data_IF_964997589831
#
_entry.id   IF_964997589831
#
_cell.length_a   1.000
_cell.length_b   1.000
_cell.length_c   1.000
_cell.angle_alpha   90.00
_cell.angle_beta   90.00
_cell.angle_gamma   90.00
#
_symmetry.space_group_name_H-M   'P 1'
#
loop_
_entity.id
_entity.type
_entity.pdbx_description
1 polymer ?
#
# COMPACT_ATOMS: atom_id res chain seq x y z
N UNK A 1 18.39 -16.94 1.37
CA UNK A 1 18.08 -15.88 1.38
C UNK A 1 17.73 -15.90 -0.28
N UNK A 2 18.36 -16.34 -0.75
CA UNK A 2 18.15 -16.77 -2.55
C UNK A 2 17.11 -17.12 -3.31
N UNK A 3 15.84 -17.53 -1.97
CA UNK A 3 14.28 -18.08 -2.52
C UNK A 3 13.65 -17.39 -2.13
N UNK A 4 13.66 -16.09 -1.29
CA UNK A 4 13.01 -15.13 -0.80
C UNK A 4 13.15 -13.39 -2.37
N UNK A 5 14.96 -13.95 -2.56
CA UNK A 5 14.82 -13.33 -3.45
C UNK A 5 14.48 -13.48 -4.74
N UNK A 6 14.14 -14.36 -5.23
CA UNK A 6 13.52 -14.87 -6.10
C UNK A 6 12.48 -14.89 -6.16
N UNK A 7 11.54 -14.87 -4.96
CA UNK A 7 9.61 -14.89 -4.95
C UNK A 7 9.71 -13.28 -5.46
N UNK A 8 10.79 -12.49 -4.52
CA UNK A 8 10.46 -11.10 -4.83
C UNK A 8 10.51 -10.58 -6.17
N UNK A 9 11.50 -11.20 -6.96
CA UNK A 9 11.71 -11.32 -8.45
C UNK A 9 10.70 -12.25 -9.67
N UNK A 10 9.84 -13.20 -8.93
CA UNK A 10 9.11 -13.65 -9.76
C UNK A 10 7.71 -13.28 -9.95
N UNK A 11 7.02 -12.01 -9.32
CA UNK A 11 5.47 -11.94 -9.35
C UNK A 11 5.91 -10.11 -9.55
N UNK A 12 5.69 -9.81 -10.93
CA UNK A 12 5.29 -8.13 -11.49
C UNK A 12 4.54 -7.30 -10.26
N UNK A 13 4.86 -6.47 -9.78
CA UNK A 13 4.45 -5.74 -8.79
C UNK A 13 2.60 -5.21 -9.73
N UNK A 14 1.67 -5.22 -9.22
CA UNK A 14 0.46 -4.56 -9.21
C UNK A 14 0.61 -2.76 -9.55
N UNK A 15 -0.04 -2.54 -10.67
CA UNK A 15 0.07 -1.23 -11.32
C UNK A 15 -1.61 -0.73 -11.11
N UNK A 16 -1.82 0.31 -10.39
CA UNK A 16 -2.88 1.19 -10.58
C UNK A 16 -2.91 2.38 -11.58
N UNK A 17 -4.17 2.63 -12.34
CA UNK A 17 -3.83 3.65 -13.48
C UNK A 17 -5.22 4.06 -13.09
N UNK A 18 -5.21 5.46 -12.44
CA UNK A 18 -6.15 6.33 -12.40
C UNK A 18 -6.64 6.84 -14.05
N UNK A 19 -6.21 7.11 -14.58
CA UNK A 19 -7.23 7.94 -15.65
C UNK A 19 -7.56 6.53 -16.12
N UNK A 20 -7.38 5.84 -16.42
CA UNK A 20 -8.17 4.87 -17.02
C UNK A 20 -9.01 4.14 -15.85
N UNK A 21 -8.66 4.78 -14.32
CA UNK A 21 -9.72 3.72 -13.56
C UNK A 21 -9.65 1.80 -13.62
N UNK A 22 -8.37 1.65 -13.37
CA UNK A 22 -8.23 0.53 -13.82
C UNK A 22 -6.87 0.04 -12.80
N UNK A 23 -6.67 -1.09 -12.91
CA UNK A 23 -5.78 -2.42 -12.20
C UNK A 23 -5.04 -3.25 -13.01
N UNK A 24 -3.77 -3.60 -13.29
CA UNK A 24 -3.40 -4.12 -13.71
C UNK A 24 -2.47 -5.66 -13.02
N UNK A 25 -2.29 -6.35 -13.05
CA UNK A 25 -1.52 -7.64 -12.87
C UNK A 25 -1.33 -8.60 -13.31
N UNK A 26 -0.24 -8.95 -13.37
CA UNK A 26 0.33 -10.38 -13.44
C UNK A 26 0.38 -11.53 -12.63
N UNK A 27 -0.19 -12.73 -12.94
CA UNK A 27 -0.40 -13.57 -12.30
C UNK A 27 0.70 -14.14 -11.60
N UNK A 28 1.63 -14.60 -12.80
CA UNK A 28 2.81 -15.21 -12.85
C UNK A 28 3.78 -14.36 -13.81
N UNK A 29 5.50 -13.85 -13.96
CA UNK A 29 6.22 -13.93 -14.38
C UNK A 29 5.80 -15.15 -16.07
N UNK A 30 5.71 -14.13 -17.03
CA UNK A 30 5.71 -14.55 -18.65
C UNK A 30 3.88 -14.52 -19.20
N UNK A 31 3.02 -15.12 -18.19
CA UNK A 31 1.47 -14.57 -18.05
C UNK A 31 1.16 -13.17 -18.48
N UNK A 32 0.13 -13.62 -19.66
CA UNK A 32 -0.53 -12.02 -20.20
C UNK A 32 -1.53 -11.13 -19.09
N UNK A 33 -1.06 -9.96 -19.17
CA UNK A 33 -1.16 -8.65 -18.18
C UNK A 33 -3.07 -9.14 -17.92
N UNK A 34 -3.53 -8.67 -16.99
CA UNK A 34 -4.93 -9.01 -16.36
C UNK A 34 -5.08 -7.46 -15.96
N UNK A 35 -6.20 -6.86 -16.31
CA UNK A 35 -6.65 -5.13 -16.18
C UNK A 35 -8.05 -5.20 -15.35
N UNK A 36 -8.12 -5.03 -14.35
CA UNK A 36 -9.51 -5.25 -13.41
C UNK A 36 -10.29 -3.73 -13.40
N UNK A 37 -11.26 -3.62 -13.48
CA UNK A 37 -11.87 -2.09 -13.45
C UNK A 37 -12.14 -1.85 -12.26
N UNK A 38 -11.60 -0.55 -11.44
CA UNK A 38 -11.58 -0.09 -10.35
C UNK A 38 -12.53 -0.31 -9.40
N UNK A 39 -13.59 -0.01 -9.97
CA UNK A 39 -15.16 -0.30 -8.59
C UNK A 39 -14.89 -2.04 -8.86
N UNK A 40 -14.44 -2.71 -9.36
CA UNK A 40 -14.55 -4.36 -8.95
C UNK A 40 -13.53 -4.64 -8.09
N UNK A 41 -12.82 -3.62 -7.41
CA UNK A 41 -11.36 -3.64 -6.63
C UNK A 41 -12.10 -4.03 -5.48
N UNK A 42 -11.78 -5.89 -4.47
CA UNK A 42 -11.81 -5.80 -3.44
C UNK A 42 -10.71 -5.39 -2.49
N UNK A 43 -11.42 -4.95 -1.67
CA UNK A 43 -10.40 -4.67 -0.56
C UNK A 43 -10.82 -5.11 1.05
N UNK A 44 -10.09 -5.39 1.38
CA UNK A 44 -10.05 -5.56 2.73
C UNK A 44 -9.15 -5.92 3.80
N UNK A 45 -9.16 -5.60 5.31
CA UNK A 45 -8.54 -5.40 6.36
C UNK A 45 -8.39 -6.44 7.12
N UNK A 46 -7.41 -7.07 7.07
CA UNK A 46 -7.11 -8.36 8.44
C UNK A 46 -6.63 -7.43 9.16
N UNK A 47 -7.43 -8.12 10.62
CA UNK A 47 -6.49 -8.59 11.78
C UNK A 47 -6.23 -9.55 12.60
N UNK A 48 -5.24 -10.10 13.27
CA UNK A 48 -5.27 -11.67 13.63
C UNK A 48 -4.51 -11.48 14.75
N UNK A 49 -4.17 -12.81 15.33
CA UNK A 49 -2.65 -12.90 16.30
C UNK A 49 -2.47 -14.39 15.79
N UNK A 50 -1.54 -14.18 15.87
CA UNK A 50 -0.23 -15.92 16.16
C UNK A 50 0.03 -15.60 17.47
N UNK A 51 -0.39 -17.11 17.79
CA UNK A 51 -0.12 -17.52 19.46
C UNK A 51 0.58 -18.66 19.48
N UNK A 52 1.96 -18.49 19.72
CA UNK A 52 2.78 -19.36 20.56
C UNK A 52 3.66 -19.64 21.10
N UNK A 53 4.24 -20.64 21.82
CA UNK A 53 4.21 -20.97 23.24
C UNK A 53 4.78 -20.01 24.02
N UNK A 54 5.80 -18.78 23.38
CA UNK A 54 6.36 -18.00 23.81
C UNK A 54 5.73 -16.81 23.67
N UNK A 55 4.89 -16.32 23.21
CA UNK A 55 4.34 -15.03 22.87
C UNK A 55 3.13 -14.96 21.87
N UNK A 56 2.02 -13.55 22.25
CA UNK A 56 1.06 -13.68 21.10
C UNK A 56 1.48 -12.69 20.66
N UNK A 57 1.67 -12.58 18.90
CA UNK A 57 2.17 -11.93 18.02
C UNK A 57 1.13 -11.36 17.36
N UNK A 58 0.22 -9.95 17.27
CA UNK A 58 -0.82 -9.53 16.22
C UNK A 58 -0.50 -9.32 14.94
N UNK A 59 -1.18 -9.36 14.05
CA UNK A 59 -0.60 -9.33 12.85
C UNK A 59 -2.01 -8.43 11.97
N UNK A 60 -1.10 -7.20 11.46
CA UNK A 60 -2.28 -6.58 10.36
C UNK A 60 -1.95 -6.79 8.91
N UNK A 61 -2.95 -7.02 8.33
CA UNK A 61 -2.27 -6.51 6.73
C UNK A 61 -3.83 -5.98 5.72
N UNK A 62 -3.39 -5.56 4.45
CA UNK A 62 -4.61 -4.77 3.61
C UNK A 62 -4.30 -6.13 2.77
N UNK A 63 -5.29 -6.08 2.62
CA UNK A 63 -5.73 -7.68 1.30
C UNK A 63 -6.19 -6.70 0.23
N UNK A 64 -5.80 -7.33 -0.81
CA UNK A 64 -6.31 -6.03 -2.19
C UNK A 64 -6.88 -7.75 -3.17
N UNK A 65 -7.79 -7.97 -3.45
CA UNK A 65 -8.58 -8.72 -4.53
C UNK A 65 -9.20 -8.61 -5.60
N UNK A 66 -8.11 -9.04 -6.58
CA UNK A 66 -8.42 -8.39 -8.12
C UNK A 66 -8.99 -9.92 -8.41
N UNK A 67 -10.23 -9.38 -9.35
CA UNK A 67 -10.98 -10.62 -9.88
C UNK A 67 -10.96 -10.58 -11.02
N UNK A 68 -10.84 -12.44 -11.86
CA UNK A 68 -10.23 -11.67 -13.04
C UNK A 68 -12.05 -11.91 -13.46
N UNK A 69 -12.12 -11.26 -14.70
CA UNK A 69 -13.01 -11.50 -15.57
C UNK A 69 -13.34 -12.56 -16.15
N UNK A 70 -12.47 -13.34 -16.79
CA UNK A 70 -12.86 -14.33 -17.31
C UNK A 70 -13.03 -15.64 -16.60
N UNK A 71 -12.23 -15.85 -15.50
CA UNK A 71 -12.03 -16.86 -14.85
C UNK A 71 -12.36 -16.92 -13.62
N UNK A 72 -13.10 -15.51 -12.83
CA UNK A 72 -13.91 -15.46 -11.33
C UNK A 72 -13.04 -15.72 -10.90
N UNK A 73 -11.64 -16.41 -10.45
CA UNK A 73 -10.81 -16.58 -9.58
C UNK A 73 -10.01 -14.74 -9.10
N UNK A 74 -9.82 -15.09 -7.70
CA UNK A 74 -9.52 -13.29 -7.04
C UNK A 74 -7.83 -13.84 -6.88
N UNK A 75 -7.46 -12.76 -7.17
CA UNK A 75 -6.09 -12.44 -7.18
C UNK A 75 -5.78 -11.97 -6.03
N UNK A 76 -5.33 -12.35 -4.11
CA UNK A 76 -5.00 -11.37 -3.65
C UNK A 76 -3.62 -11.02 -3.36
N UNK A 77 -3.31 -9.80 -3.49
CA UNK A 77 -2.26 -8.81 -2.69
C UNK A 77 -1.96 -8.55 -1.17
N UNK A 78 -0.96 -9.23 -0.52
CA UNK A 78 -1.32 -8.81 0.92
C UNK A 78 -0.23 -7.92 1.29
N UNK A 79 -0.50 -7.11 1.78
CA UNK A 79 0.18 -5.75 2.07
C UNK A 79 0.49 -5.97 4.09
N UNK A 80 1.58 -6.55 4.92
CA UNK A 80 1.64 -6.31 5.93
C UNK A 80 1.40 -5.19 5.99
N UNK A 81 0.69 -4.60 7.35
CA UNK A 81 0.83 -3.27 8.29
C UNK A 81 1.45 -3.60 9.49
N UNK A 82 1.70 -2.11 10.52
CA UNK A 82 2.40 -2.25 11.81
C UNK A 82 1.22 -2.39 12.77
N UNK A 83 -0.05 -1.89 12.08
CA UNK A 83 -1.28 -1.91 13.13
C UNK A 83 -2.45 -1.97 11.80
N UNK A 84 -3.58 -2.14 12.65
CA UNK A 84 -5.17 -1.90 12.19
C UNK A 84 -5.27 -0.29 11.19
N UNK A 85 -4.86 0.70 12.08
CA UNK A 85 -4.98 2.19 11.89
C UNK A 85 -4.29 2.66 10.76
N UNK A 86 -2.77 1.79 10.68
CA UNK A 86 -2.23 1.92 9.73
C UNK A 86 -2.56 1.12 8.21
N UNK A 87 -3.00 0.24 8.27
CA UNK A 87 -3.28 -0.71 7.44
C UNK A 87 -4.60 -0.19 6.45
N UNK A 88 -5.95 0.79 7.36
CA UNK A 88 -6.92 1.45 7.10
C UNK A 88 -6.73 2.25 6.15
N UNK A 89 -4.95 3.04 6.60
CA UNK A 89 -4.66 4.85 6.27
C UNK A 89 -4.27 4.31 4.52
N UNK A 90 -3.44 3.16 4.66
CA UNK A 90 -2.80 2.64 3.28
C UNK A 90 -4.04 2.48 2.35
N UNK A 91 -5.26 1.88 2.32
CA UNK A 91 -6.34 1.88 1.65
C UNK A 91 -6.67 2.89 1.29
N UNK A 92 -7.13 3.85 2.34
CA UNK A 92 -7.26 5.17 2.27
C UNK A 92 -6.72 5.84 1.46
N UNK A 93 -5.45 6.23 1.28
CA UNK A 93 -4.34 6.71 0.42
C UNK A 93 -4.45 6.27 -0.61
N UNK A 94 -4.73 5.03 -1.25
CA UNK A 94 -4.57 4.58 -2.60
C UNK A 94 -6.12 4.81 -3.11
N UNK A 95 -7.16 4.96 -2.54
CA UNK A 95 -8.34 5.51 -2.63
C UNK A 95 -8.69 6.61 -2.75
N UNK A 96 -8.10 7.21 -2.22
CA UNK A 96 -8.31 8.87 -2.53
C UNK A 96 -7.40 9.60 -3.92
N UNK A 97 -6.07 8.69 -4.01
CA UNK A 97 -5.36 8.55 -5.21
C UNK A 97 -5.92 8.58 -6.06
N UNK A 98 -6.67 7.42 -6.49
CA UNK A 98 -7.49 6.47 -7.64
C UNK A 98 -8.48 7.67 -7.79
N UNK A 99 -8.92 8.04 -7.15
CA UNK A 99 -10.45 8.91 -6.44
C UNK A 99 -10.37 10.50 -6.90
N UNK A 100 -10.03 11.16 -5.93
CA UNK A 100 -9.41 12.59 -6.12
C UNK A 100 -8.29 13.04 -6.70
N UNK A 101 -6.98 12.03 -6.47
CA UNK A 101 -6.03 12.69 -7.54
C UNK A 101 -4.69 12.47 -6.38
N UNK A 102 -3.61 12.54 -6.73
CA UNK A 102 -2.07 13.18 -6.16
C UNK A 102 -2.29 14.43 -4.95
N UNK A 103 -3.09 15.23 -5.56
CA UNK A 103 -3.22 16.83 -4.91
C UNK A 103 -3.86 16.60 -3.21
N UNK A 104 -4.47 15.27 -3.04
CA UNK A 104 -5.07 15.27 -1.58
C UNK A 104 -4.55 14.33 -0.78
N UNK A 105 -3.48 13.62 -1.17
CA UNK A 105 -2.32 12.69 -0.25
C UNK A 105 -1.45 13.72 0.70
N UNK A 106 -1.27 12.91 1.41
CA UNK A 106 -0.81 14.20 2.70
C UNK A 106 0.58 14.41 2.02
N UNK A 107 1.31 15.40 2.59
CA UNK A 107 2.78 15.90 1.59
C UNK A 107 3.59 14.51 1.94
N UNK A 108 4.72 14.15 1.02
CA UNK A 108 5.54 13.39 2.00
C UNK A 108 6.41 13.99 2.99
N UNK A 109 6.65 13.25 4.17
CA UNK A 109 7.12 13.90 4.74
C UNK A 109 8.47 14.09 5.08
N UNK A 110 9.13 15.47 5.39
CA UNK A 110 10.36 15.78 4.55
C UNK A 110 11.49 14.57 4.93
N UNK A 111 12.44 14.38 3.98
CA UNK A 111 14.16 14.11 3.88
C UNK A 111 14.17 12.52 5.12
N UNK A 112 13.87 13.17 6.14
CA UNK A 112 14.42 12.28 7.54
C UNK A 112 13.61 11.22 8.21
N UNK A 113 13.58 10.25 7.13
CA UNK A 113 12.57 9.35 7.46
C UNK A 113 13.70 7.98 7.41
N UNK A 114 13.44 7.36 8.93
CA UNK A 114 14.04 6.45 9.97
C UNK A 114 14.71 5.37 9.04
N UNK A 115 16.00 5.02 9.13
CA UNK A 115 16.84 4.44 8.37
C UNK A 115 17.19 5.27 7.20
N UNK A 116 17.04 6.38 6.77
CA UNK A 116 17.47 7.52 5.73
C UNK A 116 19.14 7.86 6.10
N UNK A 117 19.96 8.22 5.17
CA UNK A 117 21.15 8.93 5.25
C UNK A 117 21.18 10.17 6.10
N UNK A 118 20.24 10.48 5.14
CA UNK A 118 19.57 11.92 5.75
C UNK A 118 19.26 12.26 7.79
N UNK A 119 18.24 11.35 7.90
CA UNK A 119 18.06 10.91 9.25
C UNK A 119 18.88 11.05 10.30
N UNK A 120 20.23 9.97 9.58
CA UNK A 120 21.79 9.43 10.30
C UNK A 120 22.68 10.69 10.26
N UNK A 121 22.15 11.95 9.56
CA UNK A 121 23.25 13.25 9.48
C UNK A 121 22.67 13.87 10.12
N UNK A 122 21.04 14.12 10.30
CA UNK A 122 20.08 14.88 11.42
C UNK A 122 20.77 14.44 12.96
N UNK A 123 20.38 12.80 13.06
CA UNK A 123 21.29 12.15 14.83
C UNK A 123 22.29 13.12 14.93
N UNK A 124 23.63 13.02 13.62
CA UNK A 124 24.70 13.13 14.09
C UNK A 124 24.78 14.62 14.54
N UNK A 125 24.02 15.82 13.81
CA UNK A 125 23.81 17.15 13.99
C UNK A 125 23.72 17.45 15.56
N UNK A 126 22.37 16.83 16.03
CA UNK A 126 21.60 16.58 17.04
C UNK A 126 22.48 16.48 18.03
N UNK A 127 23.11 14.90 18.47
CA UNK A 127 24.15 14.04 19.22
C UNK A 127 25.34 15.25 19.67
N UNK A 128 26.16 16.10 18.63
CA UNK A 128 27.15 16.88 18.62
C UNK A 128 26.78 18.41 19.50
N UNK A 129 25.47 18.50 19.22
CA UNK A 129 25.06 19.93 20.09
C UNK A 129 24.59 19.65 21.44
N UNK A 130 24.07 18.44 21.48
CA UNK A 130 23.28 17.79 23.03
C UNK A 130 24.73 17.49 23.97
N UNK A 131 25.73 17.38 23.48
CA UNK A 131 27.26 16.49 23.91
C UNK A 131 28.16 17.50 23.82
N UNK A 132 29.21 16.63 25.21
CA UNK A 132 30.44 17.40 25.23
C UNK A 132 31.03 16.46 23.96
N UNK A 133 32.08 17.66 23.55
CA UNK A 133 33.07 16.58 22.15
C UNK A 133 33.94 15.45 22.42
N UNK A 134 34.14 15.01 24.06
CA UNK A 134 34.47 13.72 24.76
C UNK A 134 33.49 12.49 24.24
N UNK A 135 32.58 12.89 25.12
CA UNK A 135 30.48 11.95 24.84
C UNK A 135 30.84 11.77 23.06
N UNK A 136 31.05 12.70 22.42
CA UNK A 136 30.87 12.57 21.12
C UNK A 136 31.82 12.03 20.28
N UNK A 137 33.01 11.95 20.80
CA UNK A 137 34.48 11.36 20.24
C UNK A 137 33.88 9.65 20.38
N UNK A 138 33.85 9.69 21.76
CA UNK A 138 34.21 8.07 22.20
C UNK A 138 32.50 7.50 22.53
N UNK A 139 31.46 8.33 22.27
CA UNK A 139 29.94 7.69 22.52
C UNK A 139 29.63 7.23 20.63
N UNK A 140 29.10 8.43 20.22
CA UNK A 140 28.53 8.55 18.67
C UNK A 140 29.88 7.58 17.52
N UNK A 141 31.26 8.90 17.78
CA UNK A 141 32.11 8.04 16.60
C UNK A 141 32.43 6.51 16.91
N UNK A 142 32.98 6.50 17.75
CA UNK A 142 33.24 4.78 18.15
C UNK A 142 32.25 4.41 18.19
N UNK A 143 30.99 4.29 18.48
CA UNK A 143 29.70 2.95 17.91
C UNK A 143 29.75 3.03 16.29
N UNK A 144 29.85 4.16 15.91
CA UNK A 144 29.84 4.37 14.22
C UNK A 144 30.30 3.28 13.78
N UNK A 145 31.82 3.78 14.01
CA UNK A 145 32.68 3.76 13.21
C UNK A 145 32.91 1.74 13.43
N UNK A 146 32.25 1.21 14.44
CA UNK A 146 31.98 -0.20 14.40
C UNK A 146 31.15 -0.89 13.50
N UNK A 147 29.83 -0.45 13.71
CA UNK A 147 28.89 -0.30 13.21
C UNK A 147 28.61 -0.48 11.39
N UNK A 148 29.56 0.25 10.72
CA UNK A 148 29.72 1.08 9.45
C UNK A 148 29.20 1.82 9.13
N UNK A 149 29.65 3.20 10.14
CA UNK A 149 28.10 4.30 9.44
C UNK A 149 27.08 4.10 8.72
N UNK A 150 26.99 5.25 7.56
CA UNK A 150 26.08 4.88 6.94
C UNK A 150 26.28 3.59 5.14
N UNK A 151 26.93 2.72 5.83
CA UNK A 151 27.22 1.36 5.09
C UNK A 151 25.81 0.67 5.12
N UNK A 152 24.50 0.35 6.16
CA UNK A 152 23.62 0.19 6.21
C UNK A 152 22.30 0.71 5.93
N UNK A 153 22.34 1.93 5.52
CA UNK A 153 21.62 3.21 4.78
C UNK A 153 21.49 2.75 3.61
N UNK A 154 22.98 2.91 2.88
CA UNK A 154 22.70 2.44 1.43
C UNK A 154 22.87 1.10 1.30
N UNK A 155 23.47 0.01 1.97
CA UNK A 155 22.82 -1.10 1.67
C UNK A 155 20.99 -1.36 1.99
N UNK A 156 20.60 -0.58 2.37
CA UNK A 156 18.81 -0.59 3.00
C UNK A 156 18.72 -0.11 1.33
N UNK A 157 18.48 1.11 0.93
CA UNK A 157 18.34 1.88 -0.31
C UNK A 157 18.83 0.92 -1.47
N UNK A 158 20.00 0.37 -1.36
CA UNK A 158 20.20 -0.63 -2.70
C UNK A 158 19.23 -1.91 -2.98
N UNK A 159 19.06 -2.10 -1.35
CA UNK A 159 18.14 -3.53 -1.56
C UNK A 159 16.57 -3.22 -2.10
N UNK A 160 16.29 -1.66 -1.71
CA UNK A 160 15.29 -1.44 -1.96
C UNK A 160 15.20 -0.99 -3.31
N UNK A 161 16.51 -0.75 -3.91
CA UNK A 161 16.41 -0.35 -5.23
C UNK A 161 16.76 -1.37 -6.06
N UNK A 162 16.59 -2.45 -5.98
CA UNK A 162 16.53 -3.53 -6.72
C UNK A 162 16.08 -3.82 -7.38
N UNK A 163 15.71 -4.20 -9.19
CA UNK A 163 14.93 -4.02 -9.88
C UNK A 163 13.97 -4.92 -9.42
N UNK A 164 12.66 -4.83 -9.27
CA UNK A 164 11.68 -5.91 -8.53
C UNK A 164 11.28 -6.67 -10.49
N UNK A 165 10.40 -7.68 -10.12
CA UNK A 165 10.37 -8.19 -11.60
C UNK A 165 9.78 -7.44 -12.51
N UNK A 166 10.30 -7.46 -14.09
CA UNK A 166 10.07 -6.52 -15.26
C UNK A 166 8.81 -6.37 -15.61
N UNK A 167 8.51 -5.68 -15.69
CA UNK A 167 6.62 -5.41 -16.08
C UNK A 167 6.60 -6.00 -17.67
N UNK A 168 5.50 -6.27 -18.39
CA UNK A 168 5.36 -6.71 -19.72
C UNK A 168 5.11 -5.82 -20.46
N UNK A 169 5.70 -5.42 -21.00
CA UNK A 169 5.70 -4.29 -22.38
C UNK A 169 4.48 -3.55 -22.82
N UNK A 170 3.55 -4.38 -22.52
CA UNK A 170 1.56 -4.47 -22.62
C UNK A 170 1.08 -3.31 -21.34
N UNK A 171 2.14 -4.01 -20.12
CA UNK A 171 1.69 -2.80 -19.35
C UNK A 171 2.02 -1.50 -19.50
N UNK A 172 3.29 -1.43 -19.49
CA UNK A 172 4.13 -0.11 -19.72
C UNK A 172 3.34 1.06 -20.96
N UNK A 173 3.03 -0.01 -21.74
CA UNK A 173 2.50 0.96 -22.52
C UNK A 173 0.86 1.25 -22.20
N UNK A 174 -0.11 0.61 -21.54
CA UNK A 174 -1.04 0.85 -21.12
C UNK A 174 -1.04 2.22 -19.81
N UNK A 175 -0.02 2.00 -18.78
CA UNK A 175 0.46 2.84 -18.06
C UNK A 175 1.03 3.80 -18.88
N UNK A 176 1.20 4.39 -19.42
CA UNK A 176 1.50 5.99 -20.49
C UNK A 176 0.40 6.66 -19.91
N UNK A 177 0.42 8.31 -20.10
CA UNK A 177 -0.12 9.08 -19.65
C UNK A 177 -0.96 9.19 -20.60
N UNK A 178 -2.38 8.85 -20.66
CA UNK A 178 -3.74 9.43 -21.72
C UNK A 178 -4.41 11.04 -21.37
N UNK A 179 -4.82 11.41 -22.25
CA UNK A 179 -5.31 12.81 -22.36
C UNK A 179 -6.12 13.22 -21.76
N UNK A 180 -6.93 13.88 -21.01
CA UNK A 180 -7.54 14.33 -19.73
C UNK A 180 -9.11 14.28 -20.69
N UNK A 181 -9.40 14.27 -21.71
CA UNK A 181 -10.57 14.08 -22.37
C UNK A 181 -10.67 12.15 -22.04
N UNK A 182 -9.90 11.51 -21.98
CA UNK A 182 -9.99 10.24 -22.16
C UNK A 182 -9.96 10.02 -21.22
N UNK A 183 -9.93 10.58 -19.81
CA UNK A 183 -9.85 9.66 -18.60
C UNK A 183 -11.36 9.31 -18.53
N UNK A 184 -11.09 8.35 -17.59
CA UNK A 184 -12.03 7.48 -17.44
C UNK A 184 -13.01 7.86 -16.03
N UNK A 185 -14.51 7.90 -15.95
CA UNK A 185 -15.06 9.04 -14.97
C UNK A 185 -15.60 7.57 -13.98
N UNK A 186 -15.85 7.45 -12.61
CA UNK A 186 -16.98 6.99 -11.90
C UNK A 186 -18.18 6.65 -12.45
N UNK A 187 -18.81 5.85 -12.41
CA UNK A 187 -19.53 5.16 -12.94
C UNK A 187 -20.98 5.60 -12.15
N UNK A 188 -22.17 5.54 -12.51
CA UNK A 188 -23.35 6.47 -12.11
C UNK A 188 -23.99 5.92 -10.88
N UNK A 189 -24.05 4.25 -11.40
CA UNK A 189 -23.78 3.74 -10.34
C UNK A 189 -23.40 4.08 -8.59
N UNK A 190 -22.46 3.66 -8.98
CA UNK A 190 -21.27 4.23 -7.87
C UNK A 190 -21.47 5.28 -7.15
N UNK A 191 -21.89 6.61 -8.30
CA UNK A 191 -22.33 7.66 -7.35
C UNK A 191 -23.16 7.82 -6.79
N UNK A 192 -24.22 6.97 -7.66
CA UNK A 192 -25.43 7.11 -6.08
C UNK A 192 -25.62 6.17 -5.07
N UNK A 193 -24.77 5.19 -5.13
CA UNK A 193 -24.13 4.33 -4.05
C UNK A 193 -23.72 5.44 -3.05
N UNK A 194 -22.58 5.99 -3.31
CA UNK A 194 -21.80 7.08 -2.84
C UNK A 194 -22.62 8.40 -2.26
N UNK A 195 -23.87 8.50 -2.79
CA UNK A 195 -24.68 9.86 -2.62
C UNK A 195 -25.43 8.97 -1.28
N UNK A 196 -26.13 7.87 -1.18
CA UNK A 196 -26.61 6.93 -0.38
C UNK A 196 -25.63 6.92 0.91
N UNK A 197 -24.72 6.36 0.82
CA UNK A 197 -23.72 6.22 1.96
C UNK A 197 -23.69 7.46 2.72
N UNK A 198 -23.04 8.98 1.87
CA UNK A 198 -22.76 9.74 2.88
C UNK A 198 -24.40 10.29 3.23
N UNK A 199 -25.52 10.16 2.82
CA UNK A 199 -26.62 10.58 3.39
C UNK A 199 -27.07 9.89 4.65
N UNK A 200 -26.71 8.81 4.96
CA UNK A 200 -26.86 7.92 5.94
C UNK A 200 -25.84 8.49 7.14
N UNK A 201 -24.47 8.64 6.85
CA UNK A 201 -23.29 8.98 7.45
C UNK A 201 -23.74 10.33 8.20
N UNK A 202 -24.20 11.27 7.14
CA UNK A 202 -24.87 12.69 7.74
C UNK A 202 -26.16 12.46 8.35
N UNK A 203 -26.54 11.76 9.19
CA UNK A 203 -27.68 11.14 9.99
C UNK A 203 -27.26 11.24 10.70
N UNK A 204 -25.76 10.59 11.09
CA UNK A 204 -24.88 9.78 12.14
C UNK A 204 -24.74 8.38 12.37
N UNK A 205 -25.45 8.15 11.14
CA UNK A 205 -25.72 6.46 10.97
C UNK A 205 -24.01 5.88 10.70
N UNK A 206 -23.61 5.01 11.50
CA UNK A 206 -22.19 4.55 11.25
C UNK A 206 -22.63 3.63 10.15
N UNK A 207 -20.86 3.03 8.88
CA UNK A 207 -21.14 2.81 8.23
C UNK A 207 -21.57 1.05 8.24
N UNK A 208 -21.30 0.17 9.43
CA UNK A 208 -21.62 -1.09 9.95
C UNK A 208 -23.35 -1.16 9.63
N UNK A 209 -23.98 -0.26 10.09
CA UNK A 209 -25.21 -0.04 10.71
C UNK A 209 -25.77 -0.06 9.20
N UNK A 210 -25.56 1.27 8.11
CA UNK A 210 -25.92 0.95 7.20
C UNK A 210 -26.04 -0.25 6.35
N UNK A 211 -24.55 -1.02 6.26
CA UNK A 211 -24.41 -2.11 5.43
C UNK A 211 -25.00 -3.34 6.09
N UNK A 212 -25.28 -3.50 7.14
CA UNK A 212 -26.06 -4.53 8.19
C UNK A 212 -27.89 -4.18 7.57
N UNK A 213 -28.35 -2.98 7.42
CA UNK A 213 -29.65 -2.80 6.78
C UNK A 213 -29.99 -3.34 5.72
N UNK A 214 -28.80 -2.59 4.71
CA UNK A 214 -29.23 -2.89 3.14
C UNK A 214 -28.74 -4.06 2.75
N UNK A 215 -27.64 -5.25 3.66
CA UNK A 215 -27.66 -6.16 3.44
C UNK A 215 -29.02 -7.47 3.71
N UNK A 216 -29.70 -6.84 4.78
CA UNK A 216 -30.53 -8.01 4.92
C UNK A 216 -31.86 -7.42 3.97
N UNK A 217 -32.09 -6.34 3.24
CA UNK A 217 -32.97 -5.47 2.36
C UNK A 217 -32.90 -6.08 0.62
N UNK A 218 -31.43 -6.79 0.93
CA UNK A 218 -31.25 -7.61 -0.92
C UNK A 218 -31.24 -9.52 -0.30
N UNK A 219 -31.41 -9.94 0.80
CA UNK A 219 -32.03 -11.24 1.44
C UNK A 219 -33.29 -11.45 1.41
N UNK A 220 -34.55 -10.78 0.96
CA UNK A 220 -35.75 -11.03 1.08
C UNK A 220 -35.93 -12.48 -0.04
N UNK A 221 -36.53 -13.78 0.45
CA UNK A 221 -37.34 -14.43 -0.50
C UNK A 221 -36.94 -15.47 -1.75
N UNK A 222 -36.05 -16.54 -0.69
CA UNK A 222 -35.75 -17.92 -1.41
C UNK A 222 -36.03 -18.82 0.27
N UNK A 223 -37.30 -18.80 0.32
CA UNK A 223 -37.54 -20.25 1.18
C UNK A 223 -38.95 -20.47 0.79
#
# INVERSE_FOLDING_TARGET
MVRAIHQVSARPPVRFNRQRREVAFVPRKGEAPRYVPWEEVIACVTAGQTITQYAVTPSFALLIGLRDSGTGDVFWVTIPSASLGLAISEWEAIRTYMEEGPSTLPAQPEEYEEGTVAYFHLCRQVYRDEHSFIRYLFGFLGIQFFSGWTLPCHLSTWVNRRPKAMLPQEVLDWSQNLPTEQHARPSDALKQQSAEVRKALAKGQSLQDYFKAHSKEQLPLEA
#
